data_IF_296999027537
#
_entry.id   IF_296999027537
#
_cell.length_a   1.000
_cell.length_b   1.000
_cell.length_c   1.000
_cell.angle_alpha   90.00
_cell.angle_beta   90.00
_cell.angle_gamma   90.00
#
_symmetry.space_group_name_H-M   'P 1'
#
loop_
_entity.id
_entity.type
_entity.pdbx_description
1 polymer ?
#
# COMPACT_ATOMS: atom_id res chain seq x y z
N UNK A 1 5.23 10.05 21.84
CA UNK A 1 6.50 8.95 20.96
C UNK A 1 5.43 7.75 20.53
N UNK A 2 4.38 8.28 19.49
CA UNK A 2 3.18 7.48 18.99
C UNK A 2 3.13 7.56 17.26
N UNK A 3 3.16 9.33 17.61
CA UNK A 3 3.21 10.16 15.70
C UNK A 3 4.01 9.10 14.91
N UNK A 4 5.46 9.25 15.39
CA UNK A 4 6.39 8.47 14.36
C UNK A 4 6.58 6.94 13.89
N UNK A 5 6.39 6.37 14.61
CA UNK A 5 5.73 4.72 14.24
C UNK A 5 4.36 4.86 13.06
N UNK A 6 3.82 5.61 12.76
CA UNK A 6 2.41 5.72 12.35
C UNK A 6 2.86 6.57 10.63
N UNK A 7 3.68 7.34 10.53
CA UNK A 7 4.39 7.52 9.88
C UNK A 7 5.23 6.71 8.36
N UNK A 8 5.55 5.20 8.98
CA UNK A 8 6.59 4.72 8.23
C UNK A 8 5.61 3.47 7.47
N UNK A 9 4.76 3.13 8.07
CA UNK A 9 3.61 1.94 7.89
C UNK A 9 2.43 2.69 7.24
N UNK A 10 2.36 3.64 6.94
CA UNK A 10 1.57 4.62 6.06
C UNK A 10 1.70 4.72 4.66
N UNK A 11 3.77 4.72 4.73
CA UNK A 11 3.70 4.48 3.31
C UNK A 11 4.13 2.97 2.79
N UNK A 12 3.88 2.17 3.82
CA UNK A 12 3.71 0.75 3.35
C UNK A 12 2.91 0.26 3.05
N UNK A 13 1.90 1.27 3.36
CA UNK A 13 0.02 0.97 2.87
C UNK A 13 -0.21 1.00 1.41
N UNK A 14 0.80 1.75 0.89
CA UNK A 14 0.84 2.11 -0.41
C UNK A 14 0.98 1.16 -1.50
N UNK A 15 1.59 -0.22 -1.17
CA UNK A 15 1.65 -1.01 -1.82
C UNK A 15 1.08 -2.33 -1.29
N UNK A 16 0.86 -2.20 -0.28
CA UNK A 16 -0.11 -3.32 0.38
C UNK A 16 -2.02 -3.41 0.04
N UNK A 17 -2.11 -2.18 -0.01
CA UNK A 17 -3.55 -2.04 -0.47
C UNK A 17 -3.86 -3.03 -1.55
N UNK A 18 -3.03 -2.63 -2.83
CA UNK A 18 -3.53 -3.12 -4.16
C UNK A 18 -3.23 -4.72 -4.07
N UNK A 19 -1.70 -5.28 -3.16
CA UNK A 19 -2.20 -6.49 -2.70
C UNK A 19 -2.93 -7.27 -1.85
N UNK A 20 -3.70 -6.52 -0.90
CA UNK A 20 -4.99 -7.21 -0.26
C UNK A 20 -6.22 -7.19 -0.81
N UNK A 21 -6.87 -6.12 -1.93
CA UNK A 21 -7.27 -6.48 -2.78
C UNK A 21 -7.21 -7.44 -4.18
N UNK A 22 -5.94 -7.59 -5.17
CA UNK A 22 -5.46 -8.29 -5.49
C UNK A 22 -5.73 -9.87 -5.29
N UNK A 23 -5.15 -9.99 -3.57
CA UNK A 23 -5.30 -11.66 -2.99
C UNK A 23 -6.24 -11.85 -2.65
N UNK A 24 -7.47 -10.62 -2.39
CA UNK A 24 -8.91 -10.76 -1.98
C UNK A 24 -9.68 -11.66 -3.69
N UNK A 25 -9.66 -10.81 -4.33
CA UNK A 25 -10.23 -11.29 -5.74
C UNK A 25 -9.33 -12.64 -6.52
N UNK A 26 -8.23 -12.31 -6.02
CA UNK A 26 -7.58 -13.75 -6.89
C UNK A 26 -8.12 -15.00 -5.69
N UNK A 27 -8.54 -15.13 -4.49
CA UNK A 27 -9.00 -16.23 -3.86
C UNK A 27 -10.37 -16.29 -4.04
N UNK A 28 -10.77 -15.69 -3.88
CA UNK A 28 -12.52 -15.53 -3.76
C UNK A 28 -13.07 -15.79 -5.07
N UNK A 29 -12.50 -15.06 -6.31
CA UNK A 29 -12.82 -14.57 -7.24
C UNK A 29 -13.93 -15.64 -8.32
N UNK A 30 -13.88 -16.82 -7.66
CA UNK A 30 -14.84 -17.83 -8.23
C UNK A 30 -16.53 -17.58 -7.56
N UNK A 31 -16.63 -16.91 -6.22
CA UNK A 31 -17.26 -16.88 -5.75
C UNK A 31 -18.07 -15.18 -5.73
N UNK A 32 -17.49 -13.84 -6.72
CA UNK A 32 -17.36 -13.04 -6.40
C UNK A 32 -18.03 -12.46 -8.04
N UNK A 33 -19.41 -12.13 -7.87
CA UNK A 33 -19.92 -11.68 -9.01
C UNK A 33 -18.62 -10.16 -10.05
N UNK A 34 -18.89 -10.73 -10.95
CA UNK A 34 -17.82 -9.58 -12.07
C UNK A 34 -17.48 -8.68 -11.65
N UNK A 35 -18.72 -7.79 -11.80
CA UNK A 35 -18.82 -6.24 -11.43
C UNK A 35 -17.39 -5.98 -10.00
N UNK A 36 -17.95 -6.41 -8.97
CA UNK A 36 -17.66 -6.58 -7.51
C UNK A 36 -16.10 -6.55 -7.65
N UNK A 37 -15.37 -7.80 -8.40
CA UNK A 37 -14.07 -7.79 -8.15
C UNK A 37 -13.53 -7.10 -9.32
N UNK A 38 -13.61 -6.54 -10.21
CA UNK A 38 -13.16 -5.13 -11.08
C UNK A 38 -13.22 -3.76 -10.17
N UNK A 39 -14.68 -3.63 -9.55
CA UNK A 39 -14.70 -2.39 -8.97
C UNK A 39 -13.94 -2.02 -7.39
N UNK A 40 -13.75 -3.61 -7.22
CA UNK A 40 -12.99 -3.46 -5.80
C UNK A 40 -11.38 -3.15 -5.81
N UNK A 41 -11.06 -3.61 -7.49
CA UNK A 41 -9.53 -3.49 -7.78
C UNK A 41 -9.14 -2.26 -7.82
N UNK A 42 -9.98 -1.43 -8.44
CA UNK A 42 -10.01 -0.11 -8.90
C UNK A 42 -10.00 0.78 -8.27
N UNK A 43 -10.85 0.54 -6.99
CA UNK A 43 -11.12 1.17 -5.49
C UNK A 43 -10.14 1.11 -5.20
N UNK A 44 -9.26 0.37 -4.91
CA UNK A 44 -7.76 0.13 -3.88
C UNK A 44 -6.73 0.72 -4.82
N UNK A 45 -6.78 0.01 -6.18
CA UNK A 45 -5.34 1.05 -6.94
C UNK A 45 -5.74 2.69 -6.87
N UNK A 46 -6.96 2.92 -6.52
CA UNK A 46 -7.25 4.72 -6.58
C UNK A 46 -6.74 5.32 -5.76
N UNK A 47 -7.03 4.59 -4.24
CA UNK A 47 -6.85 4.90 -2.70
C UNK A 47 -5.10 5.07 -2.62
N UNK A 48 -4.74 3.84 -3.38
CA UNK A 48 -2.93 3.67 -2.90
C UNK A 48 -2.27 4.94 -4.26
N UNK A 49 -3.07 5.47 -5.23
CA UNK A 49 -2.82 6.32 -5.92
C UNK A 49 -2.71 7.63 -5.39
N UNK A 50 -3.98 8.04 -4.28
CA UNK A 50 -4.38 8.98 -3.78
C UNK A 50 -2.94 9.35 -2.42
N UNK A 51 -2.70 8.14 -1.83
CA UNK A 51 -1.88 7.96 -0.59
C UNK A 51 -0.25 8.48 -1.30
N UNK A 52 0.04 8.19 -2.63
CA UNK A 52 1.10 8.37 -3.32
C UNK A 52 1.57 9.98 -4.29
N UNK A 53 0.50 10.52 -3.87
CA UNK A 53 -0.02 12.05 -4.10
C UNK A 53 0.24 12.46 -2.68
N UNK A 54 -0.14 12.69 -1.66
CA UNK A 54 -0.20 13.13 -0.56
C UNK A 54 1.14 12.44 0.11
N UNK A 55 2.50 11.40 -0.27
CA UNK A 55 3.54 11.06 -0.34
C UNK A 55 4.33 12.47 -1.18
N UNK A 56 4.37 12.29 -2.50
CA UNK A 56 4.62 13.27 -3.54
C UNK A 56 5.08 14.27 -3.14
N UNK A 57 3.74 14.82 -2.15
CA UNK A 57 4.09 16.68 -1.74
C UNK A 57 4.34 16.65 -0.56
N UNK A 58 4.80 16.07 0.19
CA UNK A 58 5.48 15.64 1.15
C UNK A 58 7.38 15.47 0.76
N UNK A 59 7.55 14.84 0.03
CA UNK A 59 8.99 14.32 -0.89
C UNK A 59 9.58 15.78 -1.56
N UNK A 60 8.52 16.28 -2.28
CA UNK A 60 8.62 18.01 -2.95
C UNK A 60 8.96 19.14 -1.73
N UNK A 61 8.62 19.22 -0.43
CA UNK A 61 8.68 19.79 0.43
C UNK A 61 9.94 19.21 1.58
N UNK A 62 10.77 18.57 0.96
CA UNK A 62 11.92 17.98 1.48
C UNK A 62 11.98 16.95 2.19
N UNK A 63 11.16 16.27 2.32
CA UNK A 63 10.83 15.11 3.05
C UNK A 63 11.58 13.89 2.28
N UNK A 64 12.72 13.44 3.11
CA UNK A 64 13.42 11.85 2.81
C UNK A 64 13.11 10.93 3.93
N UNK A 65 12.97 9.67 2.86
CA UNK A 65 12.52 8.70 3.67
C UNK A 65 13.77 7.43 3.63
N UNK A 66 14.66 7.02 4.11
CA UNK A 66 15.27 6.12 3.99
C UNK A 66 15.73 5.25 5.08
N UNK A 67 14.76 4.55 5.44
CA UNK A 67 14.88 3.42 6.55
C UNK A 67 14.59 2.23 6.05
N UNK A 68 15.44 1.20 6.91
CA UNK A 68 15.93 -0.36 6.57
C UNK A 68 14.07 -0.57 7.19
N UNK A 69 13.22 -0.84 6.63
CA UNK A 69 12.04 -1.64 7.37
C UNK A 69 12.05 -2.68 7.59
N UNK A 70 12.82 -4.26 7.01
CA UNK A 70 13.18 -5.65 7.08
C UNK A 70 14.46 -5.82 6.72
N UNK A 71 14.90 -7.02 7.44
CA UNK A 71 16.10 -7.76 7.11
C UNK A 71 15.41 -9.18 5.91
N UNK A 72 15.90 -9.02 4.80
CA UNK A 72 15.52 -10.46 4.23
C UNK A 72 16.41 -11.78 4.71
N UNK A 73 17.41 -12.06 4.61
CA UNK A 73 18.02 -12.66 5.01
C UNK A 73 19.69 -12.19 5.72
N UNK A 74 19.89 -12.92 6.94
CA UNK A 74 21.28 -12.71 7.70
C UNK A 74 22.18 -13.91 7.28
N UNK A 75 23.24 -13.38 6.32
CA UNK A 75 23.83 -14.69 6.08
C UNK A 75 25.33 -14.43 6.65
N UNK A 76 26.30 -15.64 7.18
CA UNK A 76 27.64 -15.54 7.67
C UNK A 76 27.83 -16.78 7.73
#
# INVERSE_FOLDING_TARGET
MGEHLNSIYSYLAIPLLPLIASFSVGILGRRLPEFFASSMTILSVFIAFVLSCTTLHETLNGLVLNQTIYQWLLSG
#
